data_IF_210143014223
#
_entry.id   IF_210143014223
#
_cell.length_a   1.000
_cell.length_b   1.000
_cell.length_c   1.000
_cell.angle_alpha   90.00
_cell.angle_beta   90.00
_cell.angle_gamma   90.00
#
_symmetry.space_group_name_H-M   'P 1'
#
loop_
_entity.id
_entity.type
_entity.pdbx_description
1 polymer ?
#
# COMPACT_ATOMS: atom_id res chain seq x y z
N UNK A 1 20.15 -5.71 -3.71
CA UNK A 1 18.78 -6.12 -4.02
C UNK A 1 19.00 -7.32 -4.68
N UNK A 2 18.33 -8.62 -4.90
CA UNK A 2 17.87 -9.47 -6.32
C UNK A 2 17.24 -8.72 -7.10
N UNK A 3 16.22 -7.79 -6.91
CA UNK A 3 16.02 -6.76 -8.09
C UNK A 3 16.68 -6.08 -8.99
N UNK A 4 18.14 -5.96 -8.64
CA UNK A 4 18.47 -5.23 -9.66
C UNK A 4 19.74 -6.37 -10.15
N UNK A 5 19.55 -7.17 -9.67
CA UNK A 5 20.44 -8.41 -10.49
C UNK A 5 20.17 -8.80 -11.64
N UNK A 6 18.10 -8.33 -12.16
CA UNK A 6 17.86 -8.89 -13.40
C UNK A 6 17.50 -8.39 -14.27
N UNK A 7 17.72 -8.15 -15.58
CA UNK A 7 17.27 -7.44 -16.59
C UNK A 7 15.64 -7.50 -16.58
N UNK A 8 15.45 -8.51 -16.54
CA UNK A 8 13.78 -8.79 -16.86
C UNK A 8 12.65 -8.09 -15.92
N UNK A 9 12.05 -7.00 -16.45
CA UNK A 9 11.06 -6.05 -15.58
C UNK A 9 10.14 -7.00 -14.91
N UNK A 10 9.88 -8.02 -15.90
CA UNK A 10 8.71 -8.45 -14.97
C UNK A 10 8.97 -9.19 -13.76
N UNK A 11 10.06 -9.41 -13.06
CA UNK A 11 10.65 -10.43 -12.25
C UNK A 11 11.06 -8.85 -11.36
N UNK A 12 11.53 -7.88 -11.86
CA UNK A 12 11.38 -6.55 -10.78
C UNK A 12 10.32 -6.38 -10.66
N UNK A 13 9.13 -6.30 -11.31
CA UNK A 13 7.69 -6.36 -10.25
C UNK A 13 7.52 -6.61 -9.33
N UNK A 14 7.34 -8.63 -9.74
CA UNK A 14 7.11 -9.25 -8.84
C UNK A 14 7.99 -9.41 -7.37
N UNK A 15 8.91 -9.49 -7.69
CA UNK A 15 9.95 -8.94 -6.64
C UNK A 15 9.27 -7.57 -5.80
N UNK A 16 9.29 -6.49 -6.02
CA UNK A 16 8.95 -5.52 -5.50
C UNK A 16 7.46 -5.29 -4.99
N UNK A 17 6.40 -6.44 -5.48
CA UNK A 17 5.38 -6.29 -5.57
C UNK A 17 4.92 -7.13 -4.20
N UNK A 18 6.03 -8.43 -4.35
CA UNK A 18 6.05 -9.18 -2.93
C UNK A 18 7.05 -8.72 -1.57
N UNK A 19 7.59 -8.03 -1.42
CA UNK A 19 8.21 -6.89 -0.72
C UNK A 19 7.20 -5.78 0.02
N UNK A 20 6.42 -5.50 -0.88
CA UNK A 20 5.20 -4.38 -0.50
C UNK A 20 4.31 -5.56 0.12
N UNK A 21 3.75 -6.07 -0.39
CA UNK A 21 2.65 -7.32 0.14
C UNK A 21 3.40 -8.06 1.58
N UNK A 22 4.01 -8.34 1.93
CA UNK A 22 4.92 -8.44 2.77
C UNK A 22 5.02 -7.66 3.99
N UNK A 23 5.40 -6.70 3.83
CA UNK A 23 5.81 -5.52 4.94
C UNK A 23 4.15 -4.87 5.29
N UNK A 24 3.32 -4.54 4.49
CA UNK A 24 1.88 -4.75 4.52
C UNK A 24 1.39 -5.14 5.60
N UNK A 25 1.39 -7.33 5.41
CA UNK A 25 1.10 -7.89 6.28
C UNK A 25 1.37 -8.11 7.57
N UNK A 26 2.80 -7.45 7.80
CA UNK A 26 3.51 -7.23 9.28
C UNK A 26 2.88 -5.68 9.88
N UNK A 27 3.09 -5.00 8.80
CA UNK A 27 3.01 -3.61 9.55
C UNK A 27 1.38 -3.60 10.41
N UNK A 28 0.32 -3.58 9.36
CA UNK A 28 -1.18 -3.90 10.08
C UNK A 28 -1.22 -4.92 11.25
N UNK A 29 -0.71 -6.08 11.44
CA UNK A 29 -0.71 -6.73 12.49
C UNK A 29 0.15 -6.32 13.84
N UNK A 30 0.92 -5.34 13.76
CA UNK A 30 1.75 -4.89 14.79
C UNK A 30 1.40 -3.65 15.11
N UNK A 31 0.27 -2.38 14.45
CA UNK A 31 -0.19 -2.11 14.47
C UNK A 31 -1.64 -2.33 15.36
N UNK A 32 -2.27 -3.45 15.21
CA UNK A 32 -3.54 -3.68 16.04
C UNK A 32 -3.26 -4.19 17.25
N UNK A 33 -2.22 -5.32 17.22
CA UNK A 33 -1.31 -5.27 18.76
C UNK A 33 -1.22 -4.40 19.34
N UNK A 34 -0.54 -3.08 19.01
CA UNK A 34 -0.27 -2.07 19.58
C UNK A 34 -1.27 -1.69 20.84
N UNK A 35 -2.47 -1.17 19.48
CA UNK A 35 -4.16 -0.28 20.14
C UNK A 35 -4.51 -1.77 21.01
N UNK A 36 -4.34 -2.75 20.58
CA UNK A 36 -5.14 -3.69 21.82
C UNK A 36 -4.70 -3.59 23.01
N UNK A 37 -3.06 -3.46 22.80
CA UNK A 37 -2.14 -3.47 24.39
C UNK A 37 -2.51 -2.06 24.99
N UNK A 38 -2.51 -0.88 24.20
CA UNK A 38 -2.75 0.34 24.75
C UNK A 38 -4.13 0.02 25.48
N UNK A 39 -5.22 -0.60 24.75
CA UNK A 39 -6.62 -0.69 25.59
C UNK A 39 -6.37 -1.05 27.03
N UNK A 40 -5.74 -2.62 27.03
CA UNK A 40 -5.00 -3.08 27.93
C UNK A 40 -4.69 -2.10 29.45
N UNK A 41 -4.03 -0.98 28.44
CA UNK A 41 -2.98 -0.48 29.75
C UNK A 41 -4.18 0.63 29.97
N UNK A 42 -5.15 0.63 29.76
CA UNK A 42 -6.01 1.70 30.39
C UNK A 42 -6.32 1.33 31.64
N UNK A 43 -6.05 2.07 32.45
CA UNK A 43 -6.66 1.78 34.18
C UNK A 43 -8.13 2.27 34.41
N UNK A 44 -8.97 2.61 33.59
CA UNK A 44 -10.60 2.71 33.78
C UNK A 44 -11.06 1.23 32.55
N UNK A 45 -10.14 0.06 32.57
CA UNK A 45 -10.64 -1.05 31.95
C UNK A 45 -11.68 -1.48 33.14
N UNK A 46 -10.54 -1.54 34.31
CA UNK A 46 -11.50 -2.45 35.69
C UNK A 46 -12.97 -1.62 35.97
N UNK A 47 -13.28 -0.60 35.81
CA UNK A 47 -14.26 0.46 36.24
C UNK A 47 -15.14 0.33 34.87
N UNK A 48 -14.80 -0.18 33.85
CA UNK A 48 -15.68 0.16 32.42
C UNK A 48 -15.32 -1.12 31.46
N UNK A 49 -15.49 -2.38 31.79
CA UNK A 49 -14.74 -3.57 31.26
C UNK A 49 -15.65 -3.37 29.61
N UNK A 50 -16.54 -3.59 29.93
CA UNK A 50 -17.88 -3.07 28.53
C UNK A 50 -17.51 -2.61 27.56
N UNK A 51 -17.50 -1.89 27.91
CA UNK A 51 -17.11 -0.11 27.43
C UNK A 51 -15.40 -0.78 26.25
N UNK A 52 -14.70 -1.04 27.07
CA UNK A 52 -13.26 -1.38 26.26
C UNK A 52 -13.45 -2.92 25.77
N UNK A 53 -13.93 -3.65 25.85
CA UNK A 53 -14.47 -4.84 25.12
C UNK A 53 -15.30 -4.40 23.87
N UNK A 54 -16.28 -3.37 23.82
CA UNK A 54 -16.33 -3.23 22.43
C UNK A 54 -15.28 -2.46 21.72
N UNK A 55 -14.87 -1.67 22.36
CA UNK A 55 -13.53 -1.22 21.41
C UNK A 55 -12.76 -2.40 20.96
N UNK A 56 -12.52 -3.17 21.91
CA UNK A 56 -11.69 -4.27 21.36
C UNK A 56 -11.98 -5.03 19.96
N UNK A 57 -13.49 -5.25 20.77
CA UNK A 57 -14.48 -5.96 19.48
C UNK A 57 -14.02 -5.33 17.73
N UNK A 58 -13.97 -4.57 18.16
CA UNK A 58 -14.71 -3.36 16.86
C UNK A 58 -13.10 -3.32 16.46
N UNK A 59 -11.88 -2.95 16.93
CA UNK A 59 -10.72 -3.33 16.39
C UNK A 59 -10.21 -4.48 15.37
N UNK A 60 -10.91 -5.52 15.83
CA UNK A 60 -10.52 -7.09 15.59
C UNK A 60 -11.10 -6.76 14.52
N UNK A 61 -12.67 -6.67 14.46
CA UNK A 61 -13.52 -6.85 13.40
C UNK A 61 -12.93 -5.96 11.88
N UNK A 62 -12.50 -4.70 12.40
CA UNK A 62 -11.88 -3.82 11.37
C UNK A 62 -10.64 -4.61 10.66
N UNK A 63 -10.09 -5.36 11.66
CA UNK A 63 -8.68 -6.14 11.05
C UNK A 63 -9.19 -7.56 10.38
N UNK A 64 -9.86 -8.30 10.64
CA UNK A 64 -10.83 -9.64 10.05
C UNK A 64 -11.64 -8.66 9.06
N UNK A 65 -12.27 -7.60 8.71
CA UNK A 65 -13.07 -7.80 7.11
C UNK A 65 -12.04 -7.29 6.13
N UNK A 66 -10.66 -6.84 7.17
CA UNK A 66 -9.79 -6.38 5.79
C UNK A 66 -9.21 -7.81 4.84
N UNK A 67 -9.82 -9.00 4.65
CA UNK A 67 -9.01 -10.01 4.40
C UNK A 67 -8.42 -10.01 2.76
N UNK A 68 -8.77 -8.92 1.94
CA UNK A 68 -8.09 -9.17 0.83
C UNK A 68 -7.11 -8.26 1.04
N UNK A 69 -5.83 -8.59 0.90
CA UNK A 69 -4.48 -8.30 0.56
C UNK A 69 -4.58 -6.96 0.09
N UNK A 70 -4.78 -6.94 -1.08
CA UNK A 70 -5.38 -5.31 -2.03
C UNK A 70 -5.76 -4.21 -0.98
N UNK A 71 -6.41 -4.70 -0.18
CA UNK A 71 -6.73 -3.82 0.99
C UNK A 71 -5.96 -3.20 1.83
N UNK A 72 -5.21 -4.51 2.43
CA UNK A 72 -4.27 -4.15 3.42
C UNK A 72 -2.90 -3.20 2.82
N UNK A 73 -2.66 -3.85 1.50
CA UNK A 73 -1.94 -3.14 0.75
C UNK A 73 -1.97 -1.50 0.61
N UNK A 74 -3.11 -1.30 0.13
CA UNK A 74 -3.80 0.02 -0.38
C UNK A 74 -3.54 0.74 0.96
N UNK A 75 -4.48 0.73 2.15
CA UNK A 75 -4.29 1.05 4.12
C UNK A 75 -2.52 1.68 4.28
N UNK A 76 -2.01 0.52 4.18
CA UNK A 76 -0.39 0.60 4.53
C UNK A 76 0.36 1.99 3.98
N UNK A 77 0.03 1.82 2.36
CA UNK A 77 0.68 2.61 1.50
C UNK A 77 0.28 4.32 1.65
N UNK A 78 -0.98 3.80 1.84
CA UNK A 78 -1.45 5.44 1.69
C UNK A 78 -1.38 6.29 3.94
N UNK A 79 -1.31 5.10 4.19
CA UNK A 79 -0.88 5.89 5.59
C UNK A 79 0.74 6.02 6.07
N UNK A 80 1.62 5.66 5.11
CA UNK A 80 3.17 5.83 5.14
C UNK A 80 3.64 6.47 4.38
N UNK A 81 3.28 6.84 2.65
CA UNK A 81 3.45 7.42 1.42
C UNK A 81 2.84 8.71 1.27
N UNK A 82 3.71 9.90 1.22
CA UNK A 82 2.93 11.19 0.60
C UNK A 82 2.62 11.43 -0.69
N UNK A 83 1.94 11.69 -1.10
CA UNK A 83 2.01 11.98 -2.67
C UNK A 83 2.71 12.88 -3.25
N UNK A 84 3.76 13.63 -2.28
CA UNK A 84 5.31 14.60 -2.83
C UNK A 84 6.19 13.23 -2.75
N UNK A 85 6.23 12.17 -2.27
CA UNK A 85 7.38 11.72 -2.06
C UNK A 85 7.47 10.45 -3.31
N UNK A 86 5.96 10.03 -3.35
CA UNK A 86 5.67 10.07 -5.07
C UNK A 86 5.77 10.84 -6.62
N UNK A 87 5.62 12.00 -6.29
CA UNK A 87 5.60 12.94 -6.99
C UNK A 87 7.78 13.28 -7.34
N UNK A 88 8.64 13.05 -6.30
CA UNK A 88 9.87 12.86 -6.18
C UNK A 88 10.21 11.41 -7.04
N UNK A 89 9.94 10.49 -6.71
CA UNK A 89 10.34 8.72 -7.28
C UNK A 89 10.00 9.04 -9.02
N UNK A 90 8.76 9.72 -9.04
CA UNK A 90 8.42 9.71 -10.39
C UNK A 90 9.43 10.50 -11.50
N UNK A 91 9.80 11.73 -10.65
CA UNK A 91 10.61 12.80 -11.42
C UNK A 91 11.83 12.41 -11.01
N UNK A 92 12.40 11.64 -10.71
CA UNK A 92 13.85 10.88 -11.21
C UNK A 92 13.65 9.47 -11.90
N UNK A 93 12.65 9.74 -12.63
CA UNK A 93 12.50 8.21 -13.90
C UNK A 93 11.31 8.19 -14.41
N UNK A 94 10.73 9.72 -14.82
CA UNK A 94 10.07 10.19 -15.92
C UNK A 94 10.05 9.70 -16.83
N UNK A 95 11.18 9.50 -17.87
CA UNK A 95 11.19 8.25 -19.44
C UNK A 95 10.80 7.27 -19.09
N UNK A 96 10.73 6.48 -17.87
CA UNK A 96 10.09 5.14 -17.59
C UNK A 96 8.75 5.21 -17.48
N UNK A 97 8.20 5.97 -16.61
CA UNK A 97 6.79 6.06 -16.12
C UNK A 97 5.67 7.41 -17.51
N UNK A 98 6.50 7.48 -18.62
CA UNK A 98 5.89 8.24 -19.52
C UNK A 98 5.55 7.30 -21.07
N UNK A 99 5.96 5.42 -20.69
CA UNK A 99 5.90 4.78 -21.37
C UNK A 99 4.82 3.59 -20.85
N UNK A 100 4.28 2.50 -21.90
CA UNK A 100 3.44 1.95 -21.73
C UNK A 100 4.45 0.67 -21.34
N UNK A 101 4.41 -0.28 -20.53
CA UNK A 101 5.03 -1.37 -20.46
C UNK A 101 4.26 -2.79 -20.53
N UNK A 102 4.95 -3.77 -21.31
CA UNK A 102 4.57 -4.31 -22.31
C UNK A 102 5.32 -5.91 -21.62
N UNK A 103 4.54 -6.71 -20.68
CA UNK A 103 5.33 -8.21 -20.08
C UNK A 103 5.16 -9.26 -21.27
N UNK A 104 6.17 -9.70 -21.41
CA UNK A 104 6.52 -10.99 -21.97
C UNK A 104 4.82 -12.11 -21.47
N UNK A 105 3.94 -12.19 -22.39
CA UNK A 105 2.56 -12.90 -22.20
C UNK A 105 1.42 -11.90 -22.16
N UNK A 106 1.82 -10.89 -22.82
CA UNK A 106 0.36 -9.72 -23.45
C UNK A 106 0.04 -8.98 -22.77
N UNK A 107 0.29 -8.81 -21.13
CA UNK A 107 0.26 -7.75 -20.14
C UNK A 107 0.77 -6.76 -20.75
N UNK A 108 -0.05 -5.75 -20.40
CA UNK A 108 0.17 -4.00 -20.82
C UNK A 108 -0.25 -3.55 -19.56
N UNK A 109 0.91 -2.64 -18.91
CA UNK A 109 0.47 -1.40 -17.89
C UNK A 109 0.51 -0.15 -18.72
N UNK A 110 -0.40 0.78 -18.34
CA UNK A 110 -0.24 1.50 -19.08
C UNK A 110 0.44 3.15 -18.37
N UNK A 111 1.17 3.81 -19.55
CA UNK A 111 2.08 4.93 -19.13
C UNK A 111 1.02 5.23 -17.62
N UNK A 112 1.73 5.93 -16.84
CA UNK A 112 1.47 6.61 -15.27
C UNK A 112 1.48 8.05 -15.89
N UNK A 113 1.76 8.93 -16.83
CA UNK A 113 2.09 10.04 -16.94
C UNK A 113 1.99 10.55 -18.34
N UNK A 114 0.61 11.09 -18.88
CA UNK A 114 0.63 11.57 -20.15
C UNK A 114 2.33 12.24 -21.01
N UNK A 115 2.48 13.17 -20.24
CA UNK A 115 3.46 14.11 -21.01
C UNK A 115 4.49 14.18 -19.12
N UNK A 116 6.17 14.27 -19.58
CA UNK A 116 6.89 14.79 -18.43
C UNK A 116 6.38 15.80 -17.24
N UNK A 117 5.60 16.39 -18.10
CA UNK A 117 5.15 17.61 -16.96
C UNK A 117 3.60 17.34 -16.18
N UNK A 118 3.14 16.20 -16.56
CA UNK A 118 1.68 16.07 -15.95
C UNK A 118 2.44 15.18 -14.20
N UNK A 119 3.56 15.36 -14.12
CA UNK A 119 3.79 14.67 -12.70
C UNK A 119 3.41 15.81 -11.57
N UNK A 120 3.54 17.09 -11.88
CA UNK A 120 2.84 18.00 -10.61
C UNK A 120 1.22 17.54 -10.48
N UNK A 121 0.45 17.44 -11.33
CA UNK A 121 -0.96 17.28 -11.09
C UNK A 121 -1.37 15.82 -11.03
N UNK A 122 -0.23 14.91 -10.33
CA UNK A 122 -0.69 13.58 -9.52
C UNK A 122 -1.53 14.31 -8.18
N UNK A 123 -2.33 13.34 -8.23
CA UNK A 123 -3.57 14.13 -6.35
C UNK A 123 -3.02 12.89 -5.27
N UNK A 124 -3.43 12.89 -4.53
CA UNK A 124 -3.34 11.91 -3.55
C UNK A 124 -4.17 11.07 -3.48
N UNK A 125 -5.62 11.07 -4.46
CA UNK A 125 -6.31 9.51 -5.64
C UNK A 125 -6.15 8.79 -6.34
N UNK A 126 -4.79 9.42 -6.96
CA UNK A 126 -3.81 8.50 -7.94
C UNK A 126 -3.13 8.00 -7.02
N UNK A 127 -2.52 7.93 -5.79
CA UNK A 127 -2.35 6.59 -4.94
C UNK A 127 -3.19 5.20 -4.96
N UNK A 128 -4.67 5.74 -5.27
CA UNK A 128 -5.29 4.64 -5.55
C UNK A 128 -5.51 4.02 -6.84
N UNK A 129 -5.00 4.83 -8.05
CA UNK A 129 -5.74 4.50 -9.53
C UNK A 129 -4.91 3.10 -9.82
N UNK A 130 -3.84 2.75 -8.53
CA UNK A 130 -3.35 1.15 -9.01
C UNK A 130 -4.30 0.54 -9.18
N UNK A 131 -5.62 0.29 -8.63
CA UNK A 131 -6.75 -0.62 -8.45
C UNK A 131 -7.45 -0.75 -10.07
N UNK A 132 -7.32 0.37 -10.72
CA UNK A 132 -8.14 0.79 -12.16
C UNK A 132 -6.92 -0.23 -13.34
N UNK A 133 -5.88 0.44 -13.03
CA UNK A 133 -4.83 -0.81 -14.35
C UNK A 133 -4.51 -2.31 -13.92
N UNK A 134 -4.96 -2.60 -13.07
CA UNK A 134 -5.45 -3.83 -12.94
C UNK A 134 -6.73 -4.76 -12.98
N UNK A 135 -7.79 -3.75 -13.56
CA UNK A 135 -9.07 -4.89 -13.73
C UNK A 135 -9.13 -4.78 -15.33
N UNK A 136 -8.46 -4.60 -16.34
CA UNK A 136 -8.77 -5.10 -17.66
C UNK A 136 -7.72 -6.29 -18.25
#
# INVERSE_FOLDING_TARGET
>A
MVANLTDNVRLKFIFYFQILEYSSYYYLESKIQNRITQTFRNPEIYDKPEEFSKVIIEEMKDHFSQKDDSVKLEKTITENVSIEDVKNEIDANKEFFANDLEFEGGLKINKILKDASSVDNLKADDLILIKKILKK
#
